data_IF_606000755735
#
_entry.id   IF_606000755735
#
_cell.length_a   1.000
_cell.length_b   1.000
_cell.length_c   1.000
_cell.angle_alpha   90.00
_cell.angle_beta   90.00
_cell.angle_gamma   90.00
#
_symmetry.space_group_name_H-M   'P 1'
#
loop_
_entity.id
_entity.type
_entity.pdbx_description
1 polymer ?
#
# COMPACT_ATOMS: atom_id res chain seq x y z
N UNK A 1 -6.06 -39.11 38.30
CA UNK A 1 -6.06 -40.35 37.38
C UNK A 1 -5.96 -40.54 35.88
N UNK A 2 -4.30 -40.48 34.99
CA UNK A 2 -4.51 -39.89 33.99
C UNK A 2 -5.35 -41.06 32.82
N UNK A 3 -5.86 -40.65 31.72
CA UNK A 3 -6.41 -41.85 31.17
C UNK A 3 -5.78 -41.22 29.25
N UNK A 4 -4.58 -41.72 28.68
CA UNK A 4 -4.15 -41.62 27.37
C UNK A 4 -5.05 -42.45 26.80
N UNK A 5 -5.85 -41.77 25.42
CA UNK A 5 -6.35 -43.01 24.50
C UNK A 5 -5.27 -43.46 23.36
N UNK A 6 -4.74 -44.49 22.98
CA UNK A 6 -4.22 -45.20 22.38
C UNK A 6 -4.64 -45.21 20.79
N UNK A 7 -3.20 -44.94 20.06
CA UNK A 7 -3.80 -45.18 18.67
C UNK A 7 -4.42 -46.75 18.20
N UNK A 8 -4.82 -47.27 17.68
CA UNK A 8 -4.39 -48.91 17.02
C UNK A 8 -4.17 -48.50 15.59
N UNK A 9 -3.30 -49.69 15.10
CA UNK A 9 -2.71 -49.74 13.89
C UNK A 9 -3.43 -50.37 12.77
N UNK A 10 -3.20 -50.27 11.45
CA UNK A 10 -3.42 -51.34 10.42
C UNK A 10 -3.92 -51.47 9.13
N UNK A 11 -2.43 -51.61 8.56
CA UNK A 11 -2.66 -52.20 7.38
C UNK A 11 -2.43 -51.44 5.76
N UNK A 12 -1.31 -50.98 5.24
CA UNK A 12 -1.23 -50.79 3.94
C UNK A 12 -1.55 -52.51 3.24
N UNK A 13 -1.75 -52.38 1.71
CA UNK A 13 -1.29 -53.44 0.58
C UNK A 13 -0.55 -52.60 -0.45
N UNK A 14 0.44 -52.99 -0.70
CA UNK A 14 0.94 -51.99 -2.12
C UNK A 14 0.78 -53.44 -3.18
N UNK A 15 0.41 -52.95 -4.27
CA UNK A 15 1.13 -54.17 -5.34
C UNK A 15 1.63 -53.50 -6.59
N UNK A 16 2.75 -53.98 -6.82
CA UNK A 16 3.49 -53.31 -7.78
C UNK A 16 2.76 -53.64 -9.18
N UNK A 17 2.30 -53.28 -10.34
CA UNK A 17 1.99 -53.36 -11.93
C UNK A 17 2.19 -52.39 -12.64
N UNK A 18 3.50 -52.58 -13.41
CA UNK A 18 3.82 -51.54 -14.26
C UNK A 18 3.12 -52.56 -15.74
N UNK A 19 2.37 -51.03 -15.81
CA UNK A 19 2.15 -51.73 -17.87
C UNK A 19 2.51 -50.81 -18.60
N UNK A 20 3.12 -51.56 -19.90
CA UNK A 20 3.89 -51.00 -20.66
C UNK A 20 3.27 -50.01 -21.65
N UNK A 21 4.14 -49.06 -22.57
CA UNK A 21 3.91 -47.91 -23.27
C UNK A 21 2.78 -48.72 -24.37
N UNK A 22 2.50 -47.98 -24.55
CA UNK A 22 2.19 -47.48 -26.13
C UNK A 22 2.73 -46.20 -26.79
N UNK A 23 3.43 -46.18 -28.13
CA UNK A 23 3.94 -45.64 -28.96
C UNK A 23 2.65 -44.17 -29.09
N UNK A 24 3.30 -43.38 -29.09
CA UNK A 24 1.97 -41.72 -29.33
C UNK A 24 2.42 -40.22 -29.26
N UNK A 25 3.07 -39.68 -30.23
CA UNK A 25 3.49 -38.28 -30.50
C UNK A 25 3.63 -37.45 -29.29
N UNK A 26 4.56 -37.27 -28.81
CA UNK A 26 4.54 -36.06 -28.04
C UNK A 26 4.39 -34.48 -28.61
N UNK A 27 2.80 -33.81 -27.76
CA UNK A 27 2.70 -32.28 -28.62
C UNK A 27 3.96 -31.48 -28.37
N UNK A 28 4.28 -30.79 -29.56
CA UNK A 28 5.24 -29.66 -28.90
C UNK A 28 4.91 -28.87 -27.88
N UNK A 29 6.08 -27.98 -27.42
CA UNK A 29 5.24 -27.68 -26.45
C UNK A 29 4.77 -25.69 -26.70
N UNK A 30 3.51 -26.17 -26.33
CA UNK A 30 2.53 -24.88 -26.60
C UNK A 30 3.13 -23.61 -25.45
N UNK A 31 3.58 -22.92 -26.67
CA UNK A 31 4.10 -21.39 -26.10
C UNK A 31 2.99 -20.93 -24.64
N UNK A 32 3.28 -20.97 -23.76
CA UNK A 32 2.70 -20.50 -22.61
C UNK A 32 2.38 -19.19 -23.16
N UNK A 33 1.24 -18.64 -23.08
CA UNK A 33 1.33 -16.83 -23.00
C UNK A 33 1.80 -16.19 -21.82
N UNK A 34 2.87 -15.55 -22.75
CA UNK A 34 3.76 -14.66 -21.67
C UNK A 34 2.48 -14.14 -20.73
N UNK A 35 2.88 -13.58 -19.38
CA UNK A 35 2.26 -13.36 -18.17
C UNK A 35 2.24 -11.28 -18.61
N UNK A 36 0.88 -10.95 -18.41
CA UNK A 36 1.27 -9.56 -18.88
C UNK A 36 1.69 -9.13 -18.00
N UNK A 37 2.81 -8.32 -19.13
CA UNK A 37 4.04 -7.49 -18.85
C UNK A 37 3.26 -6.62 -17.79
N UNK A 38 4.00 -6.50 -16.68
CA UNK A 38 4.31 -5.52 -15.18
C UNK A 38 3.90 -4.42 -15.87
N UNK A 39 2.92 -3.35 -15.30
CA UNK A 39 3.09 -1.78 -15.39
C UNK A 39 4.20 -1.39 -15.20
N UNK A 40 5.02 -0.29 -16.37
CA UNK A 40 6.14 0.38 -15.77
C UNK A 40 5.95 1.42 -14.44
N UNK A 41 6.57 1.36 -13.37
CA UNK A 41 6.71 2.09 -12.36
C UNK A 41 6.64 3.73 -13.12
N UNK A 42 5.58 4.16 -12.42
CA UNK A 42 5.43 5.48 -12.84
C UNK A 42 5.70 6.27 -11.76
N UNK A 43 6.50 7.70 -12.29
CA UNK A 43 6.85 8.39 -11.42
C UNK A 43 5.46 8.83 -10.49
N UNK A 44 5.61 9.37 -8.96
CA UNK A 44 4.36 9.85 -8.81
C UNK A 44 4.66 11.63 -8.84
N UNK A 45 3.23 11.95 -8.94
CA UNK A 45 3.36 13.35 -8.95
C UNK A 45 1.98 13.98 -8.48
N UNK A 46 1.78 14.90 -8.10
CA UNK A 46 0.49 15.55 -7.16
C UNK A 46 0.35 17.03 -8.08
N UNK A 47 -0.28 17.01 -9.49
CA UNK A 47 -0.27 18.11 -10.24
C UNK A 47 -0.80 19.42 -9.19
N UNK A 48 -1.90 19.25 -8.49
CA UNK A 48 -2.08 20.34 -7.92
C UNK A 48 -1.88 19.82 -6.23
N UNK A 49 -0.95 19.96 -5.51
CA UNK A 49 -1.36 19.76 -4.39
C UNK A 49 -2.22 20.85 -2.81
N UNK A 50 -2.78 21.24 -3.66
CA UNK A 50 -3.68 22.31 -2.95
C UNK A 50 -4.94 21.61 -3.20
N UNK A 51 -5.51 21.25 -4.17
CA UNK A 51 -6.61 20.06 -4.34
C UNK A 51 -6.76 18.95 -3.52
N UNK A 52 -5.39 18.48 -3.75
CA UNK A 52 -4.96 17.02 -2.97
C UNK A 52 -5.20 17.23 -1.42
N UNK A 53 -4.59 18.26 -0.67
CA UNK A 53 -4.78 19.09 0.59
C UNK A 53 -6.12 18.85 0.91
N UNK A 54 -6.95 19.97 0.07
CA UNK A 54 -7.84 20.36 0.75
C UNK A 54 -9.08 19.44 0.70
N UNK A 55 -9.01 17.83 -0.30
CA UNK A 55 -9.68 16.65 -0.29
C UNK A 55 -9.25 15.92 0.86
N UNK A 56 -8.03 15.95 1.37
CA UNK A 56 -7.66 14.98 2.29
C UNK A 56 -8.32 15.34 3.62
N UNK A 57 -8.16 16.65 4.25
CA UNK A 57 -8.81 17.48 4.91
C UNK A 57 -10.15 17.35 5.13
N UNK A 58 -10.69 16.95 4.03
CA UNK A 58 -12.23 17.13 4.35
C UNK A 58 -13.02 15.88 4.29
N UNK A 59 -11.57 14.87 3.62
CA UNK A 59 -12.71 13.53 4.06
C UNK A 59 -11.84 12.90 4.95
N UNK A 60 -10.76 12.93 5.51
CA UNK A 60 -9.92 12.41 6.81
C UNK A 60 -10.66 11.83 7.53
N UNK A 61 -12.00 12.46 8.10
CA UNK A 61 -12.72 11.35 8.96
C UNK A 61 -13.95 11.45 8.67
N UNK A 62 -14.41 11.73 7.75
CA UNK A 62 -15.77 11.65 6.89
C UNK A 62 -15.76 11.05 5.69
N UNK A 63 -15.25 9.38 5.18
CA UNK A 63 -15.59 9.01 3.84
C UNK A 63 -16.39 9.45 2.99
N UNK A 64 -15.48 9.57 1.83
CA UNK A 64 -16.39 10.11 0.36
C UNK A 64 -17.37 9.27 -0.08
N UNK A 65 -18.05 8.87 0.35
CA UNK A 65 -19.38 6.95 -0.24
C UNK A 65 -20.22 7.90 -0.53
N UNK A 66 -20.40 8.65 -1.11
CA UNK A 66 -21.20 9.67 -2.20
C UNK A 66 -20.39 8.99 -3.72
N UNK A 67 -18.85 9.02 -3.70
CA UNK A 67 -18.60 8.75 -4.92
C UNK A 67 -17.66 7.70 -4.78
N UNK A 68 -17.54 7.21 -3.59
CA UNK A 68 -16.12 6.24 -3.43
C UNK A 68 -16.78 4.97 -2.62
N UNK A 69 -16.62 3.40 -3.19
CA UNK A 69 -16.71 2.43 -2.33
C UNK A 69 -15.87 2.80 -0.86
N UNK A 70 -16.46 3.35 0.12
CA UNK A 70 -15.69 2.61 1.45
C UNK A 70 -15.36 0.95 1.76
N UNK A 71 -13.92 1.02 2.90
CA UNK A 71 -13.51 -0.15 2.89
C UNK A 71 -13.23 -0.07 4.41
N UNK A 72 -14.19 0.13 5.30
CA UNK A 72 -14.33 0.15 7.07
C UNK A 72 -13.06 -0.29 7.33
N UNK A 73 -12.44 -1.46 7.22
CA UNK A 73 -11.23 -2.08 7.94
C UNK A 73 -9.93 -1.94 6.76
N UNK A 74 -9.93 -1.59 5.40
CA UNK A 74 -8.61 -1.59 4.23
C UNK A 74 -8.49 -0.31 3.83
N UNK A 75 -9.13 0.90 3.81
CA UNK A 75 -9.55 1.88 3.38
C UNK A 75 -8.10 3.24 2.80
N UNK A 76 -7.12 2.73 3.49
CA UNK A 76 -5.88 3.53 3.39
C UNK A 76 -5.40 3.94 1.84
N UNK A 77 -5.75 2.79 1.36
CA UNK A 77 -4.40 2.99 -0.18
C UNK A 77 -6.31 3.82 -1.29
N UNK A 78 -7.30 3.02 -0.73
CA UNK A 78 -8.65 3.71 -1.29
C UNK A 78 -8.52 5.09 -1.49
N UNK A 79 -8.13 5.75 0.09
CA UNK A 79 -8.01 7.31 0.10
C UNK A 79 -7.00 7.71 -0.27
N UNK A 80 -5.85 7.55 -0.37
CA UNK A 80 -4.95 7.75 -0.76
C UNK A 80 -5.37 7.90 -2.46
N UNK A 81 -5.65 6.72 -2.64
CA UNK A 81 -5.62 7.01 -4.05
C UNK A 81 -6.61 7.92 -4.65
N UNK A 82 -7.74 7.88 -4.12
CA UNK A 82 -9.33 9.58 -4.05
C UNK A 82 -8.02 10.67 -4.31
N UNK A 83 -6.91 10.71 -2.66
CA UNK A 83 -6.18 12.16 -2.74
C UNK A 83 -5.36 12.94 -4.12
N UNK A 84 -4.96 11.21 -4.69
CA UNK A 84 -4.16 11.75 -5.79
C UNK A 84 -5.12 12.16 -7.02
N UNK A 85 -6.09 11.09 -7.14
CA UNK A 85 -7.03 11.90 -7.82
C UNK A 85 -7.95 13.23 -7.91
N UNK A 86 -7.68 13.71 -6.75
CA UNK A 86 -8.30 14.90 -6.50
C UNK A 86 -6.96 16.05 -6.45
N UNK A 87 -6.50 15.60 -6.89
CA UNK A 87 -4.66 16.25 -7.19
C UNK A 87 -4.81 16.28 -8.38
N UNK A 88 -5.46 15.78 -9.35
CA UNK A 88 -5.59 16.42 -10.66
C UNK A 88 -4.43 15.12 -11.77
N UNK A 89 -3.88 14.19 -10.82
CA UNK A 89 -3.48 13.08 -11.30
C UNK A 89 -4.77 11.78 -12.18
N UNK A 90 -4.19 11.88 -13.19
CA UNK A 90 -5.19 11.43 -14.08
C UNK A 90 -5.18 9.55 -14.05
N UNK A 91 -6.33 9.10 -14.17
CA UNK A 91 -6.43 7.93 -13.99
C UNK A 91 -5.88 6.83 -15.39
N UNK A 92 -5.80 5.83 -14.98
CA UNK A 92 -5.45 4.73 -15.79
C UNK A 92 -5.82 3.16 -15.79
N UNK A 93 -5.11 2.41 -16.76
CA UNK A 93 -5.97 0.85 -16.66
C UNK A 93 -5.63 0.15 -15.69
N UNK A 94 -4.67 0.68 -15.01
CA UNK A 94 -4.11 0.03 -13.73
C UNK A 94 -4.29 0.35 -12.90
N UNK A 95 -4.73 2.04 -12.56
CA UNK A 95 -5.10 2.77 -11.42
C UNK A 95 -6.69 3.19 -11.54
N UNK A 96 -7.48 3.08 -11.35
CA UNK A 96 -9.08 3.76 -11.30
C UNK A 96 -9.60 2.68 -10.02
N UNK A 97 -10.69 3.68 -9.38
CA UNK A 97 -11.76 3.07 -8.78
C UNK A 97 -13.02 2.48 -9.42
N UNK A 98 -13.12 2.84 -10.48
CA UNK A 98 -14.23 1.96 -11.14
C UNK A 98 -14.00 1.27 -12.96
N UNK A 99 -13.47 0.18 -12.82
CA UNK A 99 -13.26 -0.23 -14.25
C UNK A 99 -14.82 -0.20 -14.54
N UNK A 100 -15.24 0.78 -15.77
CA UNK A 100 -16.17 -0.02 -16.79
C UNK A 100 -17.56 0.58 -16.16
N UNK A 101 -17.75 1.20 -15.54
CA UNK A 101 -19.38 1.34 -14.63
C UNK A 101 -19.57 0.56 -13.61
N UNK A 102 -19.04 -0.15 -13.23
CA UNK A 102 -19.09 -1.42 -12.18
C UNK A 102 -18.33 -0.81 -10.88
N UNK A 103 -18.95 -0.38 -9.77
CA UNK A 103 -19.14 0.21 -8.67
C UNK A 103 -18.44 -0.63 -7.98
N UNK A 104 -18.44 -1.94 -7.86
CA UNK A 104 -18.29 -3.31 -7.26
C UNK A 104 -16.85 -3.52 -7.37
N UNK A 105 -16.26 -2.54 -8.67
CA UNK A 105 -14.93 -3.45 -8.84
C UNK A 105 -13.71 -1.89 -8.26
N UNK A 106 -13.05 -1.99 -8.23
CA UNK A 106 -11.81 -1.05 -8.04
C UNK A 106 -10.40 -2.17 -8.57
N UNK A 107 -9.21 -1.12 -9.29
CA UNK A 107 -7.91 -1.90 -9.82
C UNK A 107 -6.88 -2.25 -8.31
N UNK A 108 -6.36 -3.35 -8.72
CA UNK A 108 -5.21 -3.59 -6.84
C UNK A 108 -4.64 -2.35 -6.83
N UNK A 109 -3.83 -1.43 -7.39
CA UNK A 109 -3.24 -0.22 -7.39
C UNK A 109 -3.84 0.95 -6.90
N UNK A 110 -5.65 0.94 -7.24
CA UNK A 110 -6.34 1.85 -6.49
C UNK A 110 -6.70 1.72 -5.11
N UNK A 111 -6.86 0.48 -4.92
CA UNK A 111 -6.96 -0.19 -3.09
C UNK A 111 -6.15 -1.00 -2.29
N UNK A 112 -5.04 -1.16 -2.85
CA UNK A 112 -4.41 -2.43 -2.12
C UNK A 112 -2.47 -1.39 -1.77
N UNK A 113 -2.07 -1.61 -0.67
CA UNK A 113 -0.71 -0.85 -0.29
C UNK A 113 0.00 -0.90 -1.20
N UNK A 114 0.63 -2.17 -1.15
CA UNK A 114 1.91 -2.92 -2.21
C UNK A 114 2.17 -2.35 -3.26
N UNK A 115 0.49 -2.61 -4.11
CA UNK A 115 0.30 -2.49 -5.63
C UNK A 115 0.48 -0.65 -6.01
N UNK A 116 0.01 -0.30 -5.01
CA UNK A 116 -0.13 1.68 -5.21
C UNK A 116 1.13 1.79 -5.05
N UNK A 117 1.90 1.27 -4.23
CA UNK A 117 3.54 1.45 -3.52
C UNK A 117 4.58 1.21 -4.90
N UNK A 118 3.57 0.29 -6.17
CA UNK A 118 4.73 -0.78 -6.85
C UNK A 118 4.11 0.11 -7.87
N UNK A 119 2.92 0.82 -8.24
CA UNK A 119 2.52 1.60 -9.46
C UNK A 119 3.25 2.96 -9.68
N UNK A 120 3.51 3.49 -8.48
CA UNK A 120 3.98 4.92 -8.06
C UNK A 120 5.06 5.26 -7.91
N UNK A 121 6.42 4.34 -7.60
CA UNK A 121 7.09 4.24 -7.09
C UNK A 121 7.34 4.66 -5.76
N UNK A 122 6.68 4.04 -5.41
CA UNK A 122 7.21 4.20 -3.45
C UNK A 122 8.31 3.54 -3.03
N UNK A 123 9.54 3.61 -3.23
CA UNK A 123 10.54 2.56 -2.98
C UNK A 123 11.44 2.59 -2.15
N UNK A 124 11.72 4.16 -2.22
CA UNK A 124 12.72 4.90 -0.85
C UNK A 124 12.31 4.29 0.23
N UNK A 125 13.14 3.39 0.97
CA UNK A 125 12.82 2.63 2.17
C UNK A 125 13.81 2.96 3.44
N UNK A 126 13.24 3.19 4.35
CA UNK A 126 14.34 3.37 5.65
C UNK A 126 14.07 2.70 6.73
N UNK A 127 15.06 2.66 7.45
CA UNK A 127 14.40 2.33 9.28
C UNK A 127 14.58 3.51 10.44
N UNK A 128 15.60 4.70 9.67
CA UNK A 128 15.45 5.90 10.51
C UNK A 128 14.47 6.93 10.16
N UNK A 129 14.14 7.18 11.50
CA UNK A 129 12.91 8.32 11.21
C UNK A 129 12.94 9.47 10.60
N UNK A 130 14.51 9.92 11.20
CA UNK A 130 14.90 11.68 10.94
C UNK A 130 15.35 11.31 8.94
N UNK A 131 15.97 10.31 8.82
CA UNK A 131 15.86 10.30 7.39
C UNK A 131 14.61 9.80 6.48
N UNK A 132 13.68 9.14 7.01
CA UNK A 132 12.09 9.51 6.37
C UNK A 132 11.88 11.00 6.61
N UNK A 133 11.67 11.39 7.59
CA UNK A 133 11.26 12.80 7.72
C UNK A 133 12.20 13.83 6.75
N UNK A 134 13.15 13.73 6.50
CA UNK A 134 14.03 14.57 5.91
C UNK A 134 13.29 14.74 4.47
N UNK A 135 12.82 13.39 4.20
CA UNK A 135 12.09 13.20 2.78
C UNK A 135 10.92 13.78 2.23
N UNK A 136 10.08 14.18 2.99
CA UNK A 136 8.46 13.95 3.31
C UNK A 136 8.30 15.48 3.02
N UNK A 137 7.40 16.26 2.33
CA UNK A 137 7.02 17.39 2.27
C UNK A 137 5.63 17.44 1.86
N UNK A 138 4.97 18.56 2.57
CA UNK A 138 3.47 18.85 2.14
C UNK A 138 3.71 18.23 0.52
N UNK A 139 2.09 17.32 0.38
CA UNK A 139 2.05 16.93 -0.75
C UNK A 139 2.88 14.99 -0.91
N UNK A 140 3.29 15.01 -0.38
CA UNK A 140 3.86 14.03 -0.27
C UNK A 140 2.88 12.47 0.01
N UNK A 141 2.84 11.44 -0.90
CA UNK A 141 2.65 10.55 0.02
C UNK A 141 3.69 9.75 0.48
N UNK A 142 3.73 9.19 1.57
CA UNK A 142 3.85 7.94 2.43
C UNK A 142 3.63 6.69 2.80
N UNK A 143 4.58 5.82 3.48
CA UNK A 143 3.89 4.41 3.62
C UNK A 143 4.67 3.46 4.90
N UNK A 144 4.22 2.72 5.15
CA UNK A 144 4.41 1.77 6.43
C UNK A 144 4.62 0.27 5.48
N UNK A 145 5.84 -0.21 5.88
CA UNK A 145 6.18 -1.68 5.61
C UNK A 145 6.67 -2.46 6.45
N UNK A 146 6.77 -3.90 6.29
CA UNK A 146 7.13 -4.41 6.87
C UNK A 146 8.53 -4.47 6.19
N UNK A 147 9.53 -5.39 7.35
CA UNK A 147 11.02 -5.46 7.42
C UNK A 147 11.72 -5.95 5.72
N UNK A 148 10.48 -6.54 5.23
CA UNK A 148 10.78 -7.26 3.59
C UNK A 148 10.43 -6.62 2.93
N UNK A 149 10.29 -4.81 2.82
CA UNK A 149 10.11 -3.88 2.08
C UNK A 149 8.00 -3.80 1.49
N UNK A 150 7.65 -4.43 2.04
CA UNK A 150 6.43 -5.10 1.59
C UNK A 150 5.41 -4.26 2.05
N UNK A 151 4.66 -3.27 1.73
CA UNK A 151 3.61 -2.05 1.83
C UNK A 151 2.61 -2.81 2.29
N UNK A 152 2.08 -1.68 4.03
CA UNK A 152 0.64 -2.56 4.23
C UNK A 152 -0.11 -1.19 4.78
N UNK A 153 0.44 -0.26 4.54
CA UNK A 153 -0.49 0.97 4.79
C UNK A 153 0.53 2.32 4.10
N UNK A 154 -0.61 3.28 3.85
CA UNK A 154 -0.23 4.42 3.46
C UNK A 154 -0.68 5.45 3.48
N UNK A 155 -0.13 6.99 3.64
CA UNK A 155 -0.94 8.23 3.82
C UNK A 155 -0.53 9.10 3.43
N UNK A 156 -1.37 10.24 3.52
CA UNK A 156 -0.54 11.79 2.36
C UNK A 156 0.07 12.69 3.46
N UNK A 157 0.19 13.94 3.41
CA UNK A 157 0.97 14.64 4.24
C UNK A 157 0.29 15.70 3.33
N UNK A 158 -0.40 16.27 4.84
CA UNK A 158 -1.41 17.45 4.39
C UNK A 158 -0.59 18.46 4.33
N UNK A 159 -0.06 18.57 5.76
CA UNK A 159 1.51 20.36 6.36
C UNK A 159 2.60 19.75 6.87
N UNK A 160 2.96 20.53 6.84
CA UNK A 160 4.77 21.08 7.37
C UNK A 160 5.03 22.11 8.07
N UNK A 161 5.66 21.79 9.08
CA UNK A 161 5.74 22.94 10.24
C UNK A 161 7.07 22.58 10.63
N UNK A 162 7.42 23.46 11.58
CA UNK A 162 9.08 23.83 11.90
C UNK A 162 9.97 22.32 12.74
N UNK A 163 10.74 22.74 12.56
CA UNK A 163 11.79 21.93 13.28
C UNK A 163 11.14 21.44 14.71
N UNK A 164 11.45 20.05 15.23
CA UNK A 164 10.86 19.88 16.24
C UNK A 164 12.20 18.56 17.21
N UNK A 165 12.28 18.21 18.27
CA UNK A 165 13.18 17.21 18.94
C UNK A 165 12.41 16.60 19.70
N UNK A 166 12.59 14.99 19.59
CA UNK A 166 12.10 14.25 20.40
C UNK A 166 12.92 12.91 20.42
N UNK A 167 12.59 11.72 21.25
CA UNK A 167 13.08 10.75 20.92
C UNK A 167 13.67 9.94 20.25
N UNK A 168 12.72 10.07 18.87
CA UNK A 168 12.98 9.84 17.49
C UNK A 168 14.33 10.82 16.66
N UNK A 169 14.49 11.58 17.33
CA UNK A 169 15.77 13.05 16.94
C UNK A 169 15.04 14.15 16.55
N UNK A 170 16.20 15.14 15.67
CA UNK A 170 15.97 15.99 14.89
C UNK A 170 14.95 15.93 13.72
N UNK A 171 13.98 16.65 13.27
CA UNK A 171 13.02 16.40 12.38
C UNK A 171 12.13 17.51 12.33
N UNK A 172 11.83 17.95 11.01
CA UNK A 172 10.52 18.79 10.91
C UNK A 172 9.10 18.31 10.57
N UNK A 173 8.68 18.47 11.78
CA UNK A 173 7.25 17.90 11.58
C UNK A 173 6.47 18.12 10.53
N UNK A 174 5.55 17.09 10.42
CA UNK A 174 4.40 17.45 9.32
C UNK A 174 2.89 16.66 9.88
N UNK A 175 2.16 16.96 9.50
CA UNK A 175 1.08 16.21 9.60
C UNK A 175 0.20 15.47 8.26
N UNK A 176 -0.35 14.42 8.65
CA UNK A 176 -0.66 13.35 8.08
C UNK A 176 -2.26 12.72 8.01
N UNK A 177 -2.60 12.87 6.65
CA UNK A 177 -4.51 12.36 6.36
C UNK A 177 -4.12 10.69 6.23
N UNK A 178 -5.14 10.14 6.65
CA UNK A 178 -5.49 8.31 6.10
C UNK A 178 -6.70 7.74 6.56
N UNK A 179 -7.26 6.75 6.28
CA UNK A 179 -7.91 5.66 6.37
C UNK A 179 -7.41 4.65 7.58
N UNK A 180 -8.56 3.71 7.63
CA UNK A 180 -7.76 2.31 8.79
C UNK A 180 -6.94 2.97 9.85
N UNK A 181 -7.90 3.33 10.64
CA UNK A 181 -8.10 4.44 11.50
C UNK A 181 -8.11 5.95 10.40
N UNK A 182 -9.52 6.58 10.54
CA UNK A 182 -9.61 7.70 9.58
C UNK A 182 -9.16 9.14 10.72
N UNK A 183 -8.11 9.44 10.25
CA UNK A 183 -7.27 10.88 11.20
C UNK A 183 -6.79 11.80 10.45
N UNK A 184 -6.71 13.16 10.61
CA UNK A 184 -5.75 13.57 10.09
C UNK A 184 -5.23 14.75 11.66
N UNK A 185 -3.55 14.82 11.23
CA UNK A 185 -2.99 15.13 12.50
C UNK A 185 -1.44 15.19 12.81
N UNK A 186 -0.73 15.75 13.31
CA UNK A 186 0.67 16.04 13.58
C UNK A 186 1.24 14.67 13.86
N UNK A 187 2.43 14.08 13.56
CA UNK A 187 3.31 13.17 14.00
C UNK A 187 4.20 13.40 15.01
N UNK A 188 4.84 14.75 15.68
CA UNK A 188 4.94 15.06 16.56
C UNK A 188 3.70 15.06 17.57
N UNK A 189 4.30 14.96 19.22
CA UNK A 189 3.01 15.00 20.09
C UNK A 189 2.65 14.05 20.17
N UNK A 190 1.53 13.79 21.50
CA UNK A 190 0.53 12.12 21.81
C UNK A 190 -0.41 12.25 20.79
N UNK A 191 -0.70 12.31 19.68
CA UNK A 191 -2.15 12.25 18.64
C UNK A 191 -1.82 11.25 18.29
N UNK A 192 -2.70 10.46 17.34
CA UNK A 192 -3.03 9.63 16.63
C UNK A 192 -2.01 9.21 15.89
N UNK A 193 -1.55 10.08 15.10
CA UNK A 193 -0.12 10.16 14.47
C UNK A 193 1.03 10.13 14.49
N UNK A 194 1.28 10.44 16.17
CA UNK A 194 2.51 9.90 16.62
C UNK A 194 2.98 8.45 16.68
N UNK A 195 2.38 7.62 16.55
CA UNK A 195 2.56 6.16 16.35
C UNK A 195 2.66 5.66 14.80
N UNK A 196 2.80 6.79 14.20
CA UNK A 196 3.94 6.33 12.94
C UNK A 196 5.65 6.43 13.11
N UNK A 197 6.14 6.85 14.38
CA UNK A 197 7.21 6.59 14.76
C UNK A 197 7.82 5.78 15.41
N UNK A 198 6.81 4.95 16.07
CA UNK A 198 7.11 3.63 16.17
C UNK A 198 7.07 2.27 15.70
N UNK A 199 6.54 2.55 13.96
CA UNK A 199 6.65 1.33 12.96
C UNK A 199 7.91 0.85 12.42
N UNK A 200 9.10 1.25 12.25
CA UNK A 200 9.97 1.15 12.24
C UNK A 200 10.72 0.75 10.53
N UNK A 201 10.18 1.03 9.51
CA UNK A 201 9.88 0.81 8.41
C UNK A 201 9.19 1.69 7.54
N UNK A 202 9.75 3.12 6.87
CA UNK A 202 9.20 4.08 6.31
C UNK A 202 9.63 3.88 4.68
N UNK A 203 8.65 4.43 4.05
CA UNK A 203 8.74 4.43 2.04
C UNK A 203 8.45 5.53 1.99
N UNK A 204 8.97 6.49 1.22
CA UNK A 204 8.75 7.42 0.45
C UNK A 204 8.65 7.32 -1.21
N UNK A 205 8.10 8.22 -2.04
CA UNK A 205 8.59 8.07 -3.29
C UNK A 205 10.18 8.70 -3.89
N UNK A 206 10.58 8.09 -5.01
CA UNK A 206 11.56 8.60 -5.41
C UNK A 206 11.27 10.17 -6.02
N UNK A 207 12.29 11.35 -5.37
CA UNK A 207 12.41 12.04 -5.61
C UNK A 207 11.50 13.33 -5.05
N UNK A 208 10.93 12.67 -3.51
CA UNK A 208 10.44 13.32 -3.18
C UNK A 208 11.42 14.50 -2.00
N UNK A 209 12.52 14.31 -2.28
CA UNK A 209 13.32 15.41 -1.91
C UNK A 209 13.41 17.03 -2.75
N UNK A 210 12.54 17.41 -3.01
CA UNK A 210 13.03 18.28 -3.89
C UNK A 210 11.15 19.14 -4.59
N UNK A 211 10.91 19.41 -2.94
CA UNK A 211 9.93 20.39 -2.75
C UNK A 211 10.72 21.50 -1.94
N UNK A 212 11.20 22.34 -2.68
CA UNK A 212 11.03 23.79 -2.49
C UNK A 212 10.63 24.69 -3.14
#
# INVERSE_FOLDING_TARGET
>A
PSATPTNPDGNQPNPSATPTSPDGSQPSPGTTPAAPAQPQTKKLTVPNVDAAVAYAKKYAFTPNTQQYKYFEHADCTNFASQILAAGGQPTDAYWHPHPWGDSTRHTYSWAVANAFARHWGLNQGTTSWTEFASRVHRGSFVALAYSNGKVYHTAFVTEQADVVSDEYGTYRTFAIAQHTRNYEGWVHGNGLASVWKQRGYWITAEGDSNGQ
#
